data_IF_112158675396
#
_entry.id   IF_112158675396
#
_cell.length_a   1.000
_cell.length_b   1.000
_cell.length_c   1.000
_cell.angle_alpha   90.00
_cell.angle_beta   90.00
_cell.angle_gamma   90.00
#
_symmetry.space_group_name_H-M   'P 1'
#
loop_
_entity.id
_entity.type
_entity.pdbx_description
1 polymer ?
#
# COMPACT_ATOMS: atom_id res chain seq x y z
N UNK A 1 -32.95 -57.69 3.67
CA UNK A 1 -33.70 -57.23 2.49
C UNK A 1 -33.75 -56.29 1.85
N UNK A 2 -34.39 -55.32 1.04
CA UNK A 2 -34.66 -54.07 0.15
C UNK A 2 -34.41 -52.74 1.08
N UNK A 3 -33.28 -51.97 0.89
CA UNK A 3 -34.33 -50.25 0.88
C UNK A 3 -34.77 -50.03 -0.70
N UNK A 4 -36.02 -49.13 -0.21
CA UNK A 4 -35.42 -47.90 -1.42
C UNK A 4 -35.28 -46.56 -1.17
N UNK A 5 -34.74 -46.19 -2.27
CA UNK A 5 -34.94 -44.52 -2.32
C UNK A 5 -36.01 -43.97 -2.70
N UNK A 6 -36.40 -42.99 -2.67
CA UNK A 6 -36.54 -41.48 -3.40
C UNK A 6 -36.63 -40.44 -2.42
N UNK A 7 -35.35 -39.21 -2.65
CA UNK A 7 -35.63 -38.54 -3.67
C UNK A 7 -36.55 -37.07 -4.14
N UNK A 8 -36.47 -35.96 -4.41
CA UNK A 8 -36.63 -35.21 -5.20
C UNK A 8 -38.04 -34.65 -4.23
N UNK A 9 -38.17 -32.93 -3.32
CA UNK A 9 -38.50 -31.96 -3.60
C UNK A 9 -37.81 -30.83 -3.39
N UNK A 10 -36.67 -29.95 -4.25
CA UNK A 10 -36.44 -29.02 -4.73
C UNK A 10 -37.48 -28.04 -4.46
N UNK A 11 -37.69 -26.97 -4.02
CA UNK A 11 -38.32 -25.59 -4.58
C UNK A 11 -38.34 -24.29 -3.85
N UNK A 12 -37.39 -23.34 -3.91
CA UNK A 12 -36.71 -22.07 -3.46
C UNK A 12 -38.42 -21.30 -3.44
N UNK A 13 -38.54 -20.03 -2.84
CA UNK A 13 -38.19 -19.17 -3.22
C UNK A 13 -37.22 -17.73 -2.78
N UNK A 14 -36.54 -17.57 -3.94
CA UNK A 14 -35.52 -16.19 -3.40
C UNK A 14 -37.09 -15.27 -4.02
N UNK A 15 -37.54 -14.80 -2.75
CA UNK A 15 -37.78 -13.04 -2.92
C UNK A 15 -36.50 -12.02 -2.03
N UNK A 16 -35.94 -11.68 -3.44
CA UNK A 16 -35.26 -10.46 -3.11
C UNK A 16 -36.55 -9.30 -2.65
N UNK A 17 -36.45 -8.66 -1.94
CA UNK A 17 -36.93 -7.13 -1.47
C UNK A 17 -35.80 -5.88 -2.10
N UNK A 18 -36.28 -5.35 -2.69
CA UNK A 18 -35.01 -3.91 -3.59
C UNK A 18 -35.38 -3.17 -2.67
N UNK A 19 -34.33 -2.51 -3.05
CA UNK A 19 -33.98 -0.87 -2.78
C UNK A 19 -34.14 -0.31 -1.01
N UNK A 20 -33.24 -0.03 -0.95
CA UNK A 20 -32.70 1.49 -0.01
C UNK A 20 -31.52 2.06 -1.32
N UNK A 21 -31.74 3.27 -2.15
CA UNK A 21 -30.80 3.91 -2.78
C UNK A 21 -30.03 4.81 -2.21
N UNK A 22 -28.24 3.98 -2.46
CA UNK A 22 -27.35 5.32 -1.97
C UNK A 22 -26.27 4.97 -2.89
N UNK A 23 -25.90 5.49 -4.01
CA UNK A 23 -24.53 5.42 -4.72
C UNK A 23 -23.13 5.67 -3.58
N UNK A 24 -23.12 4.61 -3.05
CA UNK A 24 -21.52 4.83 -2.47
C UNK A 24 -20.19 4.20 -3.75
N UNK A 25 -19.98 5.46 -4.37
CA UNK A 25 -18.91 5.21 -5.54
C UNK A 25 -18.00 4.46 -5.05
N UNK A 26 -18.21 3.36 -6.38
CA UNK A 26 -16.59 2.95 -6.60
C UNK A 26 -15.01 2.95 -6.33
N UNK A 27 -15.09 1.81 -5.86
CA UNK A 27 -13.40 1.38 -5.50
C UNK A 27 -13.52 -0.06 -6.43
N UNK A 28 -13.67 -0.22 -8.00
CA UNK A 28 -12.47 -1.16 -8.68
C UNK A 28 -11.21 -0.52 -8.36
N UNK A 29 -10.24 -2.05 -9.04
CA UNK A 29 -8.98 -1.99 -8.95
C UNK A 29 -7.98 -1.00 -7.94
N UNK A 30 -7.64 -1.69 -7.01
CA UNK A 30 -5.51 -1.46 -6.15
C UNK A 30 -5.21 -2.75 -6.80
N UNK A 31 -5.20 -2.81 -8.27
CA UNK A 31 -4.39 -3.47 -9.04
C UNK A 31 -2.84 -2.42 -8.88
N UNK A 32 -2.26 -1.54 -7.53
CA UNK A 32 -1.70 -0.37 -7.34
C UNK A 32 -0.55 -0.66 -8.89
N UNK A 33 -0.56 -1.19 -9.70
CA UNK A 33 0.46 -1.31 -11.16
C UNK A 33 1.89 -0.89 -9.89
N UNK A 34 2.31 -2.13 -10.00
CA UNK A 34 3.78 -2.24 -9.71
C UNK A 34 4.59 -2.35 -10.80
N UNK A 35 4.18 -2.21 -11.88
CA UNK A 35 5.12 -1.78 -13.57
C UNK A 35 5.28 -0.73 -14.06
N UNK A 36 5.73 -0.06 -13.00
CA UNK A 36 6.56 1.54 -13.68
C UNK A 36 7.70 2.10 -13.19
N UNK A 37 8.17 1.15 -12.25
CA UNK A 37 9.16 1.79 -11.63
C UNK A 37 10.69 1.32 -12.61
N UNK A 38 10.67 1.82 -13.55
CA UNK A 38 11.71 1.09 -14.63
C UNK A 38 13.08 1.75 -14.26
N UNK A 39 13.96 0.03 -14.68
CA UNK A 39 14.88 -0.15 -14.30
C UNK A 39 16.29 0.54 -14.83
N UNK A 40 16.08 2.26 -14.07
CA UNK A 40 17.48 2.89 -14.30
C UNK A 40 17.97 3.27 -13.07
N UNK A 41 19.29 3.13 -12.70
CA UNK A 41 20.15 3.13 -11.62
C UNK A 41 19.88 4.67 -10.66
N UNK A 42 19.01 5.58 -10.90
CA UNK A 42 19.06 6.77 -10.32
C UNK A 42 18.19 6.36 -9.11
N UNK A 43 17.76 5.01 -8.90
CA UNK A 43 17.15 5.18 -7.84
C UNK A 43 17.71 4.09 -6.64
N UNK A 44 19.11 3.88 -7.11
CA UNK A 44 19.69 3.23 -6.47
C UNK A 44 20.32 4.10 -5.35
N UNK A 45 20.36 2.97 -3.89
CA UNK A 45 20.69 3.54 -2.68
C UNK A 45 22.21 3.52 -2.45
N UNK A 46 22.72 5.13 -2.36
CA UNK A 46 24.51 4.81 -2.94
C UNK A 46 24.78 4.96 -1.36
N UNK A 47 24.08 5.86 -0.42
CA UNK A 47 24.34 6.03 1.19
C UNK A 47 23.24 5.48 1.80
N UNK A 48 23.61 4.62 2.99
CA UNK A 48 22.82 4.28 4.01
C UNK A 48 22.38 5.08 4.65
N UNK A 49 20.66 4.96 5.07
CA UNK A 49 19.75 5.58 6.13
C UNK A 49 18.78 5.07 7.41
N UNK A 50 18.37 5.98 8.07
CA UNK A 50 17.92 5.26 8.72
C UNK A 50 16.32 4.99 9.01
N UNK A 51 15.20 3.97 9.13
CA UNK A 51 14.50 4.15 9.05
C UNK A 51 13.93 4.58 10.14
N UNK A 52 12.64 5.46 10.33
CA UNK A 52 11.83 6.31 11.84
C UNK A 52 10.60 5.36 11.74
N UNK A 53 10.16 5.47 13.34
CA UNK A 53 8.95 5.23 13.54
C UNK A 53 7.72 5.92 13.30
N UNK A 54 8.24 7.14 13.31
CA UNK A 54 7.06 8.46 12.53
C UNK A 54 7.87 9.72 11.96
N UNK A 55 6.99 10.55 11.04
CA UNK A 55 7.70 11.09 10.14
C UNK A 55 8.29 12.52 11.18
N UNK A 56 9.19 12.18 12.29
CA UNK A 56 9.49 13.46 12.96
C UNK A 56 11.00 13.18 13.09
N UNK A 57 11.97 14.05 13.59
CA UNK A 57 13.24 13.59 13.78
C UNK A 57 13.79 13.17 15.04
N UNK A 58 12.65 13.59 15.88
CA UNK A 58 12.43 12.92 17.47
C UNK A 58 12.18 11.76 17.24
N UNK A 59 11.73 11.10 15.91
CA UNK A 59 11.36 9.68 15.88
C UNK A 59 12.61 8.71 16.76
N UNK A 60 11.90 7.31 17.60
CA UNK A 60 12.59 6.54 17.05
C UNK A 60 13.10 5.56 15.61
N UNK A 61 14.26 5.03 15.62
CA UNK A 61 14.71 4.60 14.58
C UNK A 61 14.59 3.01 14.73
N UNK A 62 13.76 2.69 14.14
CA UNK A 62 13.28 1.00 13.75
C UNK A 62 14.21 0.25 12.83
N UNK A 63 15.20 0.60 11.71
CA UNK A 63 15.43 0.02 11.16
C UNK A 63 16.75 0.80 10.31
N UNK A 64 17.73 -0.09 9.60
CA UNK A 64 18.74 0.94 8.79
C UNK A 64 18.92 0.41 7.44
N UNK A 65 18.70 0.91 6.56
CA UNK A 65 19.15 0.68 4.97
C UNK A 65 20.58 0.61 4.77
N UNK A 66 21.27 -0.31 4.00
CA UNK A 66 22.48 -0.17 3.33
C UNK A 66 22.48 0.25 2.27
N UNK A 67 24.00 0.82 1.72
CA UNK A 67 24.42 1.00 0.24
C UNK A 67 23.87 -0.19 -0.42
N UNK A 68 23.42 0.00 -1.91
CA UNK A 68 23.24 -1.23 -2.86
C UNK A 68 21.80 -1.44 -3.48
N UNK A 69 21.17 -1.17 -2.05
CA UNK A 69 19.50 -1.21 -2.30
C UNK A 69 19.00 -0.64 -3.49
N UNK A 70 17.58 -0.34 -3.49
CA UNK A 70 16.52 -0.03 -4.06
C UNK A 70 15.55 0.99 -3.40
N UNK A 71 15.52 2.39 -3.56
CA UNK A 71 14.88 2.92 -3.44
C UNK A 71 13.54 2.66 -3.62
N UNK A 72 12.40 2.63 -2.37
CA UNK A 72 10.69 2.27 -2.92
C UNK A 72 10.20 3.22 -1.54
N UNK A 73 9.09 3.82 -2.24
CA UNK A 73 8.14 4.65 -1.28
C UNK A 73 7.02 4.75 -1.88
N UNK A 74 5.73 4.92 -1.18
CA UNK A 74 4.51 4.84 -1.10
C UNK A 74 4.07 6.02 -1.26
N UNK A 75 4.14 7.29 -0.92
CA UNK A 75 3.64 8.20 -0.81
C UNK A 75 5.02 9.59 0.16
N UNK A 76 4.42 10.39 -0.16
CA UNK A 76 5.23 11.76 0.57
C UNK A 76 4.33 12.32 2.27
N UNK A 77 4.67 12.06 2.67
CA UNK A 77 3.98 13.47 3.72
C UNK A 77 5.28 14.09 4.65
N UNK A 78 5.55 15.96 4.48
CA UNK A 78 5.80 16.92 4.47
C UNK A 78 7.23 16.49 3.99
N UNK A 79 8.43 16.32 4.87
CA UNK A 79 9.62 16.20 4.44
C UNK A 79 10.06 14.60 4.64
N UNK A 80 9.05 13.89 4.97
CA UNK A 80 9.35 12.53 4.98
C UNK A 80 8.42 11.85 3.82
N UNK A 81 9.08 10.45 3.49
CA UNK A 81 8.52 9.30 2.63
C UNK A 81 8.13 8.30 3.00
N UNK A 82 7.06 7.71 3.10
CA UNK A 82 6.66 6.19 3.40
C UNK A 82 7.02 5.50 2.74
N UNK A 83 7.48 4.33 3.57
CA UNK A 83 8.07 2.94 2.61
C UNK A 83 7.69 1.86 3.58
N UNK A 84 7.77 0.22 2.87
CA UNK A 84 7.32 -0.95 3.61
C UNK A 84 8.06 -0.91 5.47
N UNK A 85 9.38 -0.29 5.32
CA UNK A 85 9.96 -0.16 6.40
C UNK A 85 9.50 0.74 7.29
N UNK A 86 9.00 1.59 6.89
CA UNK A 86 9.25 3.00 7.85
C UNK A 86 9.00 4.13 6.94
N UNK A 87 9.49 4.64 7.97
CA UNK A 87 9.92 6.51 7.43
C UNK A 87 10.89 7.45 7.21
N UNK A 88 11.14 7.45 6.01
CA UNK A 88 12.52 8.28 5.19
C UNK A 88 12.64 10.08 5.09
N UNK A 89 13.50 10.38 5.78
CA UNK A 89 13.61 11.86 5.25
C UNK A 89 13.84 11.76 3.51
N UNK A 90 13.75 13.11 3.42
CA UNK A 90 13.52 13.17 1.93
C UNK A 90 15.05 13.37 1.62
N UNK A 91 16.01 13.91 2.70
CA UNK A 91 17.46 13.99 1.97
C UNK A 91 17.82 13.05 1.86
N UNK A 92 17.54 11.78 2.10
CA UNK A 92 18.36 10.29 2.13
C UNK A 92 17.61 10.08 0.65
N UNK A 93 16.60 10.34 0.06
CA UNK A 93 16.15 9.93 -1.28
C UNK A 93 17.47 10.21 -1.59
N UNK A 94 17.88 9.00 -2.84
CA UNK A 94 18.54 9.58 -4.55
C UNK A 94 17.84 10.44 -4.99
N UNK A 95 18.79 11.56 -5.35
CA UNK A 95 18.38 12.91 -6.01
C UNK A 95 17.41 12.48 -7.09
N UNK A 96 18.24 11.79 -8.24
CA UNK A 96 17.66 11.00 -9.52
C UNK A 96 16.33 10.72 -9.37
N UNK A 97 16.30 9.74 -8.31
CA UNK A 97 15.30 8.88 -8.10
C UNK A 97 13.76 10.17 -7.78
N UNK A 98 13.09 8.84 -9.28
CA UNK A 98 11.36 9.71 -9.43
C UNK A 98 10.44 8.70 -9.48
N UNK A 99 9.21 9.30 -9.15
CA UNK A 99 8.08 7.93 -8.99
C UNK A 99 6.60 8.72 -8.30
N UNK A 100 6.14 8.49 -8.53
CA UNK A 100 4.79 8.55 -8.50
C UNK A 100 4.57 9.07 -6.93
N UNK A 101 5.16 8.71 -5.95
CA UNK A 101 5.75 8.88 -4.37
C UNK A 101 6.23 10.34 -4.58
N UNK A 102 6.51 11.24 -5.27
CA UNK A 102 6.28 12.46 -5.46
C UNK A 102 5.00 13.46 -5.11
N UNK A 103 4.10 12.72 -6.00
CA UNK A 103 2.77 13.59 -5.96
C UNK A 103 1.82 13.22 -5.32
N UNK A 104 2.01 11.93 -4.43
CA UNK A 104 1.21 10.99 -3.54
C UNK A 104 1.46 11.40 -2.60
N UNK A 105 0.37 12.43 -1.71
CA UNK A 105 0.25 12.51 -0.08
C UNK A 105 -0.44 11.39 0.62
N UNK A 106 0.74 11.28 1.43
CA UNK A 106 0.15 10.43 2.90
C UNK A 106 -1.12 10.76 3.90
N UNK A 107 -1.85 10.14 4.36
CA UNK A 107 -2.53 10.68 4.98
C UNK A 107 -2.01 10.63 6.32
N UNK A 108 -2.63 11.78 7.23
CA UNK A 108 -1.97 12.38 8.53
C UNK A 108 -1.38 10.98 9.64
N UNK A 109 -0.29 11.08 9.57
CA UNK A 109 0.12 9.65 10.84
C UNK A 109 -0.41 9.79 12.01
N UNK A 110 -0.99 8.63 12.41
CA UNK A 110 -1.54 8.40 13.41
C UNK A 110 -0.33 8.29 14.71
N UNK A 111 0.00 9.07 15.67
CA UNK A 111 0.98 8.49 17.04
C UNK A 111 -0.11 7.93 17.86
N UNK A 112 0.36 6.78 17.55
CA UNK A 112 -0.64 5.70 18.83
C UNK A 112 0.61 4.65 19.38
#
# INVERSE_FOLDING_TARGET
MKSPLYVLAVLLPLATQLVAASPTAEFDEFESLEDRQGGSNSCKIRTGFSYRKYPCDSSDIIGRENPGGQWQATCRYKNFYKTKKGWVRSSDKPKACRGSFETTQCPNPSFT
#
